data_IF_598682497426
#
_entry.id   IF_598682497426
#
_cell.length_a   1.000
_cell.length_b   1.000
_cell.length_c   1.000
_cell.angle_alpha   90.00
_cell.angle_beta   90.00
_cell.angle_gamma   90.00
#
_symmetry.space_group_name_H-M   'P 1'
#
loop_
_entity.id
_entity.type
_entity.pdbx_description
1 polymer ?
#
# COMPACT_ATOMS: atom_id res chain seq x y z
N UNK A 1 18.95 -2.68 7.34
CA UNK A 1 18.24 -2.79 8.33
C UNK A 1 16.67 -2.16 8.05
N UNK A 2 15.49 -2.12 8.12
CA UNK A 2 14.45 -1.72 7.60
C UNK A 2 13.65 -0.29 8.65
N UNK A 3 14.15 -0.88 10.02
CA UNK A 3 14.27 0.95 10.63
C UNK A 3 15.11 2.07 9.98
N UNK A 4 15.89 1.94 9.60
CA UNK A 4 16.30 3.38 8.55
C UNK A 4 15.69 3.71 8.14
N UNK A 5 14.71 2.91 6.95
CA UNK A 5 13.21 3.15 6.01
C UNK A 5 12.66 4.57 7.58
N UNK A 6 11.94 4.13 8.24
CA UNK A 6 11.21 4.58 9.38
C UNK A 6 11.94 5.62 9.68
N UNK A 7 13.16 5.86 10.10
CA UNK A 7 14.12 7.02 10.31
C UNK A 7 14.30 8.23 9.08
N UNK A 8 14.57 7.92 8.06
CA UNK A 8 14.40 8.74 7.06
C UNK A 8 13.31 9.43 6.81
N UNK A 9 12.22 8.82 6.73
CA UNK A 9 10.50 9.58 6.80
C UNK A 9 10.60 10.50 7.75
N UNK A 10 10.51 10.08 9.21
CA UNK A 10 10.80 11.29 9.89
C UNK A 10 11.93 12.35 9.63
N UNK A 11 12.85 11.99 8.74
CA UNK A 11 14.40 12.99 9.19
C UNK A 11 13.73 13.74 7.65
N UNK A 12 12.81 13.39 6.71
CA UNK A 12 12.66 13.98 5.43
C UNK A 12 11.21 15.06 5.48
N UNK A 13 10.34 14.07 6.14
CA UNK A 13 9.02 14.58 6.17
C UNK A 13 7.84 14.67 4.77
N UNK A 14 8.33 13.83 3.65
CA UNK A 14 7.97 13.87 2.61
C UNK A 14 6.42 14.01 2.60
N UNK A 15 6.35 15.07 1.52
CA UNK A 15 5.16 15.57 1.13
C UNK A 15 4.47 14.58 0.46
N UNK A 16 2.90 13.61 0.19
CA UNK A 16 2.48 12.98 -0.14
C UNK A 16 1.17 13.01 -0.69
N UNK A 17 1.21 12.95 -2.31
CA UNK A 17 0.23 13.57 -2.79
C UNK A 17 -0.74 12.08 -2.88
N UNK A 18 -2.16 12.18 -2.22
CA UNK A 18 -3.55 10.99 -2.39
C UNK A 18 -4.46 11.45 -3.00
N UNK A 19 -4.60 10.60 -4.11
CA UNK A 19 -5.69 10.49 -4.76
C UNK A 19 -6.38 8.89 -4.33
N UNK A 20 -7.41 9.27 -3.10
CA UNK A 20 -7.75 7.90 -2.66
C UNK A 20 -9.45 8.18 -1.98
N UNK A 21 -9.76 7.11 -1.32
CA UNK A 21 -11.41 6.37 -1.39
C UNK A 21 -12.12 7.94 -0.21
N UNK A 22 -13.24 8.00 -0.47
CA UNK A 22 -13.75 8.50 0.69
C UNK A 22 -13.99 8.39 1.94
N UNK A 23 -14.43 6.57 2.08
CA UNK A 23 -14.17 6.07 3.13
C UNK A 23 -12.96 6.20 3.95
N UNK A 24 -11.80 6.28 3.54
CA UNK A 24 -10.82 6.09 4.61
C UNK A 24 -9.43 7.19 4.43
N UNK A 25 -10.01 8.20 3.62
CA UNK A 25 -9.15 9.69 3.60
C UNK A 25 -8.55 10.01 4.59
N UNK A 26 -9.58 10.10 5.91
CA UNK A 26 -9.19 10.76 6.93
C UNK A 26 -7.98 9.58 7.54
N UNK A 27 -8.04 8.86 7.59
CA UNK A 27 -6.96 7.64 8.31
C UNK A 27 -5.88 7.41 7.53
N UNK A 28 -6.00 7.58 6.19
CA UNK A 28 -5.29 7.70 5.34
C UNK A 28 -3.79 8.99 5.86
N UNK A 29 -4.65 9.75 5.61
CA UNK A 29 -4.25 11.44 6.09
C UNK A 29 -3.19 11.27 7.74
N UNK A 30 -4.17 10.62 8.82
CA UNK A 30 -3.53 10.45 10.40
C UNK A 30 -2.65 9.12 9.80
N UNK A 31 -2.39 8.03 9.28
CA UNK A 31 -1.35 7.12 8.97
C UNK A 31 -0.05 8.12 8.52
N UNK A 32 0.16 8.65 7.60
CA UNK A 32 1.27 9.12 6.88
C UNK A 32 1.54 10.66 7.98
N UNK A 33 0.53 11.49 8.58
CA UNK A 33 1.35 12.29 9.35
C UNK A 33 2.02 11.19 10.83
N UNK A 34 1.49 9.76 11.43
CA UNK A 34 1.93 9.04 12.33
C UNK A 34 3.51 8.65 12.14
N UNK A 35 4.17 8.66 10.92
CA UNK A 35 4.88 7.76 10.36
C UNK A 35 6.05 9.35 9.95
N UNK A 36 5.82 10.30 10.12
CA UNK A 36 6.28 11.68 10.12
C UNK A 36 6.66 12.49 8.71
N UNK A 37 5.22 12.02 7.97
CA UNK A 37 5.25 12.32 6.61
C UNK A 37 4.11 13.64 6.57
N UNK A 38 4.06 14.21 5.58
CA UNK A 38 2.89 15.26 5.44
C UNK A 38 1.84 14.40 3.85
N UNK A 39 0.84 14.23 4.54
CA UNK A 39 -0.52 14.43 3.45
C UNK A 39 -0.75 15.69 2.78
N UNK A 40 -0.88 15.61 1.43
CA UNK A 40 -2.21 16.05 0.93
C UNK A 40 -3.15 15.20 -0.16
N UNK A 41 -4.61 15.47 -0.06
CA UNK A 41 -5.48 15.24 -0.66
C UNK A 41 -6.33 15.73 -1.52
N UNK A 42 -5.95 15.94 -2.92
CA UNK A 42 -6.70 16.12 -3.91
C UNK A 42 -7.21 15.41 -5.25
N UNK A 43 -8.11 15.37 -5.52
CA UNK A 43 -8.62 14.30 -6.69
C UNK A 43 -9.70 15.29 -7.98
N UNK A 44 -9.24 17.02 -7.61
CA UNK A 44 -9.85 17.50 -9.03
C UNK A 44 -9.16 17.65 -10.07
N UNK A 45 -9.39 16.99 -11.15
CA UNK A 45 -8.81 17.52 -12.45
C UNK A 45 -7.94 18.67 -12.69
N UNK A 46 -8.60 19.68 -12.55
CA UNK A 46 -8.01 21.25 -12.33
C UNK A 46 -6.76 21.75 -11.64
N UNK A 47 -6.80 21.27 -10.77
CA UNK A 47 -5.34 21.13 -9.60
C UNK A 47 -4.54 20.25 -9.33
N UNK A 48 -5.17 19.13 -9.72
CA UNK A 48 -4.34 17.93 -9.41
C UNK A 48 -2.91 17.56 -9.91
N UNK A 49 -2.47 18.04 -11.30
CA UNK A 49 -1.16 18.27 -11.55
C UNK A 49 -0.16 19.25 -10.78
N UNK A 50 -0.94 20.65 -10.24
CA UNK A 50 -0.19 21.74 -9.74
C UNK A 50 -0.11 20.66 -8.19
N UNK A 51 -0.62 20.13 -7.46
CA UNK A 51 -0.36 19.85 -6.58
C UNK A 51 0.09 18.35 -6.63
N UNK A 52 0.15 17.53 -7.41
CA UNK A 52 1.47 16.48 -7.89
C UNK A 52 3.03 16.96 -7.75
N UNK A 53 2.93 18.12 -8.37
CA UNK A 53 4.17 18.84 -9.23
C UNK A 53 4.85 19.35 -7.50
N UNK A 54 4.44 19.54 -6.42
CA UNK A 54 5.14 19.95 -5.40
C UNK A 54 5.37 18.70 -4.55
N UNK A 55 4.91 17.70 -4.57
CA UNK A 55 4.81 16.33 -3.78
C UNK A 55 6.17 15.53 -4.06
N UNK A 56 6.65 14.56 -3.46
CA UNK A 56 7.59 13.88 -4.09
C UNK A 56 7.16 12.22 -4.01
N UNK A 57 5.80 12.00 -4.10
CA UNK A 57 4.96 10.99 -4.52
C UNK A 57 3.60 10.82 -4.53
N UNK A 58 2.98 9.74 -5.63
CA UNK A 58 1.24 9.93 -5.96
C UNK A 58 0.98 8.31 -4.77
N UNK A 59 0.05 8.50 -4.33
CA UNK A 59 -1.00 7.42 -3.52
C UNK A 59 -2.00 7.42 -4.49
N UNK A 60 -2.51 6.27 -5.36
CA UNK A 60 -3.71 6.28 -6.28
C UNK A 60 -4.27 5.29 -6.12
N UNK A 61 -5.50 5.18 -5.26
CA UNK A 61 -6.47 4.11 -4.69
C UNK A 61 -7.77 4.10 -5.45
N UNK A 62 -8.09 3.40 -6.33
CA UNK A 62 -9.61 3.33 -6.60
C UNK A 62 -10.67 2.82 -5.90
N UNK A 63 -10.80 2.77 -4.29
CA UNK A 63 -12.03 2.33 -3.84
C UNK A 63 -13.11 2.75 -3.72
N UNK A 64 -13.38 4.09 -4.27
CA UNK A 64 -14.53 4.45 -4.52
C UNK A 64 -14.43 5.28 -5.90
N UNK A 65 -13.56 4.90 -7.32
CA UNK A 65 -13.88 5.45 -7.91
C UNK A 65 -14.58 6.29 -8.45
N UNK A 66 -15.07 7.51 -9.30
CA UNK A 66 -15.70 7.73 -10.07
C UNK A 66 -15.38 8.36 -11.16
N UNK A 67 -16.21 9.12 -12.40
CA UNK A 67 -15.53 9.54 -13.67
C UNK A 67 -14.21 10.55 -13.52
N UNK A 68 -15.07 11.31 -12.63
CA UNK A 68 -14.25 12.78 -12.30
C UNK A 68 -13.36 12.15 -11.37
N UNK A 69 -12.71 11.46 -10.44
CA UNK A 69 -11.45 10.77 -9.91
C UNK A 69 -10.70 10.09 -11.17
N UNK A 70 -11.23 9.05 -12.07
CA UNK A 70 -10.89 8.73 -13.14
C UNK A 70 -9.58 9.63 -13.91
N UNK A 71 -10.21 10.96 -14.39
CA UNK A 71 -9.86 11.62 -14.81
C UNK A 71 -8.46 12.43 -14.10
N UNK A 72 -8.76 12.66 -12.65
CA UNK A 72 -7.57 13.31 -11.89
C UNK A 72 -6.57 11.97 -11.69
N UNK A 73 -6.77 10.94 -11.76
CA UNK A 73 -5.88 9.94 -10.89
C UNK A 73 -4.85 9.91 -12.57
N UNK A 74 -5.27 9.93 -14.15
CA UNK A 74 -4.51 10.12 -15.02
C UNK A 74 -3.65 11.01 -15.21
N UNK A 75 -4.60 12.03 -14.74
CA UNK A 75 -3.44 13.59 -15.00
C UNK A 75 -2.77 13.88 -13.82
N UNK A 76 -2.94 13.16 -12.59
CA UNK A 76 -1.82 12.98 -11.78
C UNK A 76 -0.65 12.22 -12.23
N UNK A 77 -1.54 10.90 -12.50
CA UNK A 77 -0.43 10.38 -12.68
C UNK A 77 0.79 10.16 -14.08
N UNK A 78 0.20 11.01 -15.09
CA UNK A 78 1.34 11.38 -15.91
C UNK A 78 1.62 12.51 -15.35
N UNK A 79 1.47 13.49 -14.78
CA UNK A 79 3.11 14.89 -14.05
C UNK A 79 3.43 14.15 -12.77
N UNK A 80 3.08 12.91 -12.20
CA UNK A 80 3.70 12.36 -11.63
C UNK A 80 5.39 11.69 -12.18
N UNK A 81 4.88 10.90 -13.00
CA UNK A 81 6.14 10.20 -14.58
C UNK A 81 6.84 11.06 -14.70
N UNK A 82 5.81 12.19 -15.24
CA UNK A 82 6.81 13.49 -15.67
C UNK A 82 8.13 13.68 -14.84
N UNK A 83 7.58 14.25 -14.02
CA UNK A 83 8.89 15.04 -12.76
C UNK A 83 9.46 13.70 -11.64
N UNK A 84 9.47 12.26 -12.14
CA UNK A 84 10.41 11.14 -11.75
C UNK A 84 9.69 10.95 -10.16
N UNK A 85 8.61 11.28 -9.42
CA UNK A 85 8.40 10.96 -8.21
C UNK A 85 7.49 9.62 -8.34
N UNK A 86 7.33 9.42 -6.95
CA UNK A 86 7.55 7.89 -6.82
C UNK A 86 5.62 7.94 -6.82
N UNK A 87 5.34 6.73 -7.69
CA UNK A 87 3.99 6.11 -8.02
C UNK A 87 3.59 4.95 -7.42
N UNK A 88 2.68 4.49 -6.73
CA UNK A 88 1.92 3.89 -6.25
C UNK A 88 0.34 3.11 -6.47
N UNK A 89 0.03 2.14 -7.07
CA UNK A 89 -1.30 1.64 -7.26
C UNK A 89 -2.13 1.13 -6.47
N UNK A 90 -2.93 1.76 -5.54
CA UNK A 90 -3.95 0.17 -4.77
C UNK A 90 -5.27 0.08 -5.46
N UNK A 91 -5.15 -0.98 -6.52
CA UNK A 91 -6.04 -1.34 -7.23
C UNK A 91 -7.51 -1.90 -6.50
N UNK A 92 -8.26 -1.39 -5.34
CA UNK A 92 -9.11 -1.77 -4.61
C UNK A 92 -10.34 -1.92 -5.27
N UNK A 93 -10.90 -3.17 -5.13
CA UNK A 93 -12.11 -4.01 -5.84
C UNK A 93 -11.38 -4.41 -7.45
N UNK A 94 -10.80 -4.28 -7.63
CA UNK A 94 -10.23 -5.37 -9.39
C UNK A 94 -10.69 -6.36 -8.98
N UNK A 95 -11.43 -6.92 -9.88
CA UNK A 95 -12.39 -8.21 -10.07
C UNK A 95 -13.67 -7.73 -9.92
N UNK A 96 -14.05 -7.18 -8.58
CA UNK A 96 -15.68 -6.93 -8.14
C UNK A 96 -16.61 -6.07 -9.64
N UNK A 97 -15.74 -5.47 -10.29
CA UNK A 97 -16.45 -4.78 -11.30
C UNK A 97 -15.69 -4.62 -12.48
N UNK A 98 -16.07 -4.04 -13.65
CA UNK A 98 -15.65 -4.10 -14.88
C UNK A 98 -14.91 -2.71 -14.55
N UNK A 99 -15.70 -2.22 -14.16
CA UNK A 99 -15.32 -0.32 -14.29
C UNK A 99 -14.02 -0.36 -13.45
N UNK A 100 -13.88 -1.05 -12.17
CA UNK A 100 -12.52 -1.20 -11.58
C UNK A 100 -11.39 -1.64 -12.33
N UNK A 101 -11.81 -2.80 -12.52
CA UNK A 101 -10.90 -3.82 -13.28
C UNK A 101 -10.19 -2.99 -14.48
N UNK A 102 -11.09 -2.51 -15.11
CA UNK A 102 -10.95 -1.46 -16.81
C UNK A 102 -10.21 -0.26 -16.06
N UNK A 103 -10.51 0.07 -15.22
CA UNK A 103 -9.63 1.42 -14.81
C UNK A 103 -8.31 1.11 -14.00
N UNK A 104 -8.17 0.27 -13.15
CA UNK A 104 -6.75 -0.41 -12.97
C UNK A 104 -6.04 -1.01 -13.89
N UNK A 105 -6.29 -1.52 -15.04
CA UNK A 105 -5.92 -1.97 -15.77
C UNK A 105 -4.94 -0.64 -16.78
N UNK A 106 -6.05 0.33 -17.11
CA UNK A 106 -6.00 1.35 -17.81
C UNK A 106 -4.85 2.39 -17.41
N UNK A 107 -4.91 2.18 -16.29
CA UNK A 107 -3.96 3.15 -15.26
C UNK A 107 -2.52 2.38 -15.42
N UNK A 108 -2.41 1.29 -15.25
CA UNK A 108 -1.17 0.41 -15.60
C UNK A 108 -0.68 0.51 -17.15
N UNK A 109 -1.23 0.89 -17.88
CA UNK A 109 -0.80 1.13 -19.49
C UNK A 109 -0.34 2.76 -19.34
N UNK A 110 -1.03 3.67 -19.10
CA UNK A 110 -0.74 4.54 -19.07
C UNK A 110 0.18 5.51 -18.03
N UNK A 111 0.30 4.95 -16.57
CA UNK A 111 0.79 5.15 -16.02
C UNK A 111 2.03 4.51 -15.69
N UNK A 112 3.71 4.86 -15.10
CA UNK A 112 4.45 3.75 -14.69
C UNK A 112 4.17 3.80 -13.07
N UNK A 113 3.93 2.66 -12.39
CA UNK A 113 4.21 2.37 -11.19
C UNK A 113 5.09 2.52 -10.29
N UNK A 114 6.14 2.27 -9.65
CA UNK A 114 7.03 1.91 -8.36
C UNK A 114 6.39 0.96 -7.64
N UNK A 115 5.59 1.14 -7.23
CA UNK A 115 4.37 -0.24 -6.47
C UNK A 115 3.35 -0.44 -6.58
N UNK A 116 2.59 -1.83 -7.04
CA UNK A 116 1.00 -2.18 -7.11
C UNK A 116 1.04 -3.05 -6.06
N UNK A 117 0.12 -2.17 -5.04
CA UNK A 117 -0.18 -3.08 -3.61
C UNK A 117 -1.79 -3.56 -3.85
N UNK A 118 -1.96 -4.80 -3.76
CA UNK A 118 -3.41 -5.52 -3.22
C UNK A 118 -3.54 -6.50 -2.74
N UNK A 119 -4.46 -7.27 -2.18
CA UNK A 119 -4.45 -8.61 -2.11
C UNK A 119 -4.77 -9.29 -3.38
N UNK A 120 -4.49 -11.05 -2.74
CA UNK A 120 -3.78 -11.14 -3.75
C UNK A 120 -4.52 -11.63 -5.06
N UNK A 121 -6.30 -11.67 -4.71
CA UNK A 121 -7.47 -11.56 -5.98
C UNK A 121 -7.15 -10.43 -6.66
N UNK A 122 -6.60 -9.54 -5.90
CA UNK A 122 -7.14 -8.26 -7.00
C UNK A 122 -5.54 -8.12 -7.63
N UNK A 123 -4.40 -8.52 -7.63
CA UNK A 123 -2.95 -8.55 -8.17
C UNK A 123 -3.11 -9.84 -8.93
N UNK A 124 -3.96 -11.03 -8.87
CA UNK A 124 -4.02 -12.25 -9.75
C UNK A 124 -4.87 -10.98 -11.14
N UNK A 125 -6.06 -10.66 -10.64
CA UNK A 125 -7.06 -10.03 -11.45
C UNK A 125 -6.18 -9.26 -12.56
N UNK A 126 -5.49 -8.55 -11.89
CA UNK A 126 -4.15 -7.68 -12.22
C UNK A 126 -3.36 -8.22 -13.73
N UNK A 127 -3.02 -9.48 -12.53
CA UNK A 127 -1.90 -10.21 -13.61
C UNK A 127 -2.20 -11.07 -15.27
N UNK A 128 -3.60 -11.05 -15.51
CA UNK A 128 -4.64 -11.89 -16.37
C UNK A 128 -4.74 -10.68 -17.13
N UNK A 129 -5.04 -9.65 -16.76
CA UNK A 129 -4.92 -7.96 -18.03
C UNK A 129 -6.45 -8.15 -18.17
N UNK A 130 -7.67 -8.87 -17.80
CA UNK A 130 -8.92 -9.05 -17.91
C UNK A 130 -9.42 -9.69 -16.95
N UNK A 131 -10.46 -9.43 -16.38
CA UNK A 131 -11.41 -9.94 -15.10
C UNK A 131 -12.75 -10.75 -15.51
N UNK A 132 -12.62 -12.23 -15.79
CA UNK A 132 -14.43 -12.28 -15.86
C UNK A 132 -14.79 -12.14 -14.24
N UNK A 133 -15.74 -11.41 -14.06
CA UNK A 133 -16.65 -11.42 -12.61
C UNK A 133 -16.73 -12.42 -11.80
N UNK A 134 -15.29 -13.10 -11.51
CA UNK A 134 -15.92 -13.49 -9.99
C UNK A 134 -15.39 -12.67 -9.09
N UNK A 135 -16.76 -12.57 -8.13
CA UNK A 135 -16.55 -11.59 -7.46
C UNK A 135 -15.99 -10.97 -6.00
N UNK A 136 -15.76 -10.23 -5.38
CA UNK A 136 -14.93 -9.71 -4.64
C UNK A 136 -15.08 -10.66 -2.91
N UNK A 137 -15.47 -11.52 -3.17
CA UNK A 137 -15.20 -13.39 -2.40
C UNK A 137 -13.92 -13.71 -2.89
N UNK A 138 -12.91 -13.29 -2.45
CA UNK A 138 -11.67 -13.89 -2.40
C UNK A 138 -11.54 -15.39 -1.83
N UNK A 139 -11.76 -15.96 -2.17
CA UNK A 139 -11.89 -16.66 -1.90
C UNK A 139 -10.68 -17.48 -1.26
N UNK A 140 -10.97 -18.01 0.09
CA UNK A 140 -10.00 -18.60 1.00
C UNK A 140 -8.98 -19.33 0.80
N UNK A 141 -9.40 -20.29 -0.16
CA UNK A 141 -8.57 -20.80 -1.03
C UNK A 141 -7.30 -19.85 -1.74
N UNK A 142 -7.45 -18.78 -2.28
CA UNK A 142 -6.57 -17.84 -2.82
C UNK A 142 -5.26 -17.58 -1.87
N UNK A 143 -5.67 -17.45 -0.59
CA UNK A 143 -4.90 -16.54 0.76
C UNK A 143 -3.09 -17.84 0.76
N UNK A 144 -2.42 -16.83 0.85
CA UNK A 144 -0.94 -16.77 0.73
C UNK A 144 -0.81 -17.67 2.32
N UNK A 145 -0.32 -19.05 2.32
CA UNK A 145 -0.38 -19.71 3.52
C UNK A 145 0.96 -20.20 3.15
N UNK A 146 1.79 -20.95 4.74
CA UNK A 146 3.03 -21.67 4.40
C UNK A 146 3.13 -22.79 3.34
N UNK A 147 2.02 -23.40 3.16
CA UNK A 147 1.72 -24.62 2.15
C UNK A 147 1.97 -24.35 0.91
N UNK A 148 1.22 -22.84 0.44
CA UNK A 148 1.63 -22.79 -1.35
C UNK A 148 2.41 -21.30 -1.14
N UNK A 149 3.31 -21.08 -0.12
CA UNK A 149 4.01 -19.84 0.03
C UNK A 149 5.13 -19.96 -1.57
N UNK A 150 5.83 -20.95 -1.69
CA UNK A 150 6.84 -20.76 -2.76
C UNK A 150 5.98 -20.38 -4.11
N UNK A 151 4.57 -21.06 -4.48
CA UNK A 151 4.09 -20.61 -5.40
C UNK A 151 3.31 -19.50 -5.56
N UNK A 152 3.09 -18.63 -4.17
CA UNK A 152 2.99 -17.21 -4.36
C UNK A 152 4.18 -15.98 -4.45
N UNK A 153 5.24 -16.43 -3.79
CA UNK A 153 6.72 -16.08 -4.27
C UNK A 153 6.98 -16.11 -5.81
N UNK A 154 7.14 -17.31 -6.42
CA UNK A 154 7.25 -17.04 -7.97
C UNK A 154 6.50 -16.25 -8.60
N UNK A 155 4.71 -16.55 -8.47
CA UNK A 155 3.67 -15.73 -8.54
C UNK A 155 3.96 -14.13 -8.94
N UNK A 156 4.52 -14.20 -7.42
CA UNK A 156 5.08 -12.14 -7.40
C UNK A 156 5.99 -11.71 -7.86
N UNK A 157 7.25 -12.49 -7.83
CA UNK A 157 8.51 -12.28 -8.67
C UNK A 157 8.00 -12.35 -10.58
N UNK A 158 7.32 -13.35 -10.80
CA UNK A 158 6.69 -13.05 -12.38
C UNK A 158 5.97 -11.92 -12.83
N UNK A 159 4.92 -11.62 -11.79
CA UNK A 159 4.52 -10.44 -11.97
C UNK A 159 4.96 -9.04 -11.59
N UNK A 160 5.76 -8.93 -10.70
CA UNK A 160 6.72 -7.70 -10.48
C UNK A 160 7.22 -7.34 -11.85
N UNK A 161 8.19 -8.12 -12.29
CA UNK A 161 8.85 -8.45 -13.53
C UNK A 161 8.35 -8.25 -14.44
N UNK A 162 6.84 -8.62 -14.81
CA UNK A 162 5.78 -8.13 -16.07
C UNK A 162 5.63 -6.79 -15.99
N UNK A 163 5.14 -5.95 -14.55
CA UNK A 163 4.57 -5.07 -14.52
C UNK A 163 5.70 -3.89 -14.46
N UNK A 164 7.22 -4.60 -14.23
CA UNK A 164 8.26 -3.40 -13.92
C UNK A 164 8.19 -2.71 -13.12
N UNK A 165 7.16 -3.00 -11.61
CA UNK A 165 6.64 -2.35 -10.26
C UNK A 165 7.20 -3.49 -9.47
N UNK A 166 7.73 -2.82 -7.88
CA UNK A 166 7.20 -4.07 -7.04
C UNK A 166 6.02 -4.40 -6.74
N UNK A 167 5.46 -5.32 -6.46
CA UNK A 167 4.00 -6.03 -6.20
C UNK A 167 4.48 -6.33 -4.71
N UNK A 168 3.26 -5.70 -4.09
CA UNK A 168 3.19 -5.98 -2.38
C UNK A 168 1.38 -6.88 -2.48
N UNK A 169 1.52 -8.15 -2.29
CA UNK A 169 0.71 -8.81 -1.83
C UNK A 169 0.28 -9.06 -0.30
N UNK A 170 -0.81 -8.35 0.00
CA UNK A 170 -1.19 -8.72 1.55
C UNK A 170 -2.00 -9.43 1.70
N UNK A 171 -1.82 -10.13 3.28
CA UNK A 171 -2.86 -11.14 3.49
C UNK A 171 -2.00 -11.31 4.95
N UNK A 172 -2.22 -13.11 5.07
CA UNK A 172 -2.06 -13.13 6.37
C UNK A 172 -0.24 -13.15 6.60
N UNK A 173 0.49 -13.58 5.28
CA UNK A 173 1.50 -13.49 4.89
C UNK A 173 1.94 -12.70 3.90
N UNK A 174 2.16 -11.62 3.93
CA UNK A 174 2.71 -10.62 3.14
C UNK A 174 3.91 -10.52 1.92
N UNK A 175 3.80 -10.57 1.05
CA UNK A 175 5.24 -11.01 -0.04
C UNK A 175 5.28 -9.08 -0.45
N UNK A 176 6.37 -8.89 -0.16
CA UNK A 176 6.94 -7.79 -1.72
C UNK A 176 8.09 -8.09 -2.19
N UNK A 177 8.09 -7.99 -3.62
CA UNK A 177 8.63 -8.72 -4.52
C UNK A 177 9.52 -7.28 -5.49
N UNK A 178 10.53 -7.30 -6.23
CA UNK A 178 11.14 -6.68 -6.97
C UNK A 178 11.27 -7.34 -8.49
N UNK A 179 10.84 -8.93 -8.46
CA UNK A 179 10.92 -9.74 -9.59
C UNK A 179 12.37 -9.94 -9.18
N UNK A 180 13.08 -9.83 -8.65
CA UNK A 180 14.35 -10.77 -8.15
C UNK A 180 14.42 -11.56 -6.84
N UNK A 181 14.04 -10.62 -5.93
CA UNK A 181 14.13 -10.88 -4.21
C UNK A 181 12.55 -10.34 -4.00
N UNK A 182 11.44 -11.58 -3.08
CA UNK A 182 10.76 -11.47 -2.74
C UNK A 182 10.80 -11.24 -1.04
N UNK A 183 10.46 -10.54 -0.02
CA UNK A 183 10.56 -10.33 1.27
C UNK A 183 8.88 -10.87 1.65
N UNK A 184 9.25 -12.45 2.44
CA UNK A 184 7.82 -12.97 3.01
C UNK A 184 7.73 -12.24 4.71
N UNK A 185 6.81 -11.46 4.85
CA UNK A 185 6.97 -11.11 6.00
C UNK A 185 5.06 -11.37 6.93
N UNK A 186 5.24 -11.30 8.09
CA UNK A 186 4.60 -12.33 8.94
C UNK A 186 3.94 -11.06 10.17
N UNK A 187 4.30 -10.08 9.95
CA UNK A 187 3.75 -9.51 11.03
C UNK A 187 2.19 -8.67 10.86
N UNK A 188 1.77 -8.63 11.89
CA UNK A 188 0.12 -7.96 11.90
C UNK A 188 -0.38 -9.14 12.43
N UNK A 189 -2.08 -8.67 12.70
CA UNK A 189 -3.13 -9.08 13.53
C UNK A 189 -3.93 -9.79 12.40
N UNK A 190 -4.76 -10.70 12.65
CA UNK A 190 -5.83 -11.34 11.81
C UNK A 190 -7.11 -10.18 12.21
N UNK A 191 -7.20 -9.37 12.90
CA UNK A 191 -7.91 -8.65 13.84
C UNK A 191 -8.07 -7.25 13.34
N UNK A 192 -6.61 -6.86 12.66
CA UNK A 192 -6.96 -5.88 11.41
C UNK A 192 -7.87 -5.73 10.24
N UNK A 193 -7.85 -6.82 10.34
CA UNK A 193 -9.32 -6.94 9.10
C UNK A 193 -10.81 -6.68 9.44
N UNK A 194 -11.00 -5.90 10.87
CA UNK A 194 -12.01 -5.27 11.15
C UNK A 194 -12.01 -4.25 11.42
N UNK A 195 -10.84 -3.55 11.08
CA UNK A 195 -11.14 -2.55 10.47
C UNK A 195 -10.98 -1.64 8.92
N UNK A 196 -11.89 -1.07 8.66
CA UNK A 196 -11.78 -0.59 7.42
C UNK A 196 -10.85 -0.01 6.83
N UNK A 197 -10.33 -0.22 5.88
CA UNK A 197 -9.23 0.92 5.02
C UNK A 197 -7.11 0.46 5.69
N UNK A 198 -6.93 -0.39 6.62
CA UNK A 198 -6.19 -0.82 7.33
C UNK A 198 -5.01 -1.19 5.63
N UNK A 199 -5.42 -1.28 4.72
CA UNK A 199 -4.92 -2.13 3.48
C UNK A 199 -4.71 -0.35 2.95
N UNK A 200 -5.61 0.33 2.75
CA UNK A 200 -5.67 1.87 1.59
C UNK A 200 -4.48 2.86 2.90
N UNK A 201 -4.34 2.82 4.71
CA UNK A 201 -3.86 3.27 5.11
C UNK A 201 -1.80 2.78 4.80
N UNK A 202 -2.32 1.35 4.74
CA UNK A 202 -0.78 1.04 4.20
C UNK A 202 -0.06 1.71 2.41
N UNK A 203 -0.91 1.76 2.29
CA UNK A 203 -0.20 2.63 0.89
C UNK A 203 -0.33 4.22 0.66
N UNK A 204 -1.00 4.46 1.17
CA UNK A 204 -0.34 6.26 1.90
C UNK A 204 1.04 5.75 2.85
N UNK A 205 1.44 4.98 3.75
CA UNK A 205 2.52 5.09 4.48
C UNK A 205 3.64 4.59 3.22
N UNK A 206 3.08 3.43 2.80
CA UNK A 206 4.24 2.58 1.35
C UNK A 206 4.84 3.83 0.75
N UNK A 207 3.74 4.68 -0.17
CA UNK A 207 4.50 6.04 -0.43
C UNK A 207 5.19 6.89 0.29
N UNK A 208 4.79 7.36 1.35
CA UNK A 208 6.19 8.07 1.97
C UNK A 208 7.22 7.28 2.57
N UNK A 209 7.55 6.27 2.62
CA UNK A 209 8.54 5.55 2.69
C UNK A 209 9.38 5.54 1.64
N UNK A 210 8.38 5.40 0.21
CA UNK A 210 9.25 5.20 -0.96
C UNK A 210 9.60 6.70 -1.53
N UNK A 211 8.88 8.02 -1.21
CA UNK A 211 9.75 9.03 -1.17
C UNK A 211 11.11 9.08 -0.42
N UNK A 212 10.82 8.72 0.46
CA UNK A 212 11.97 9.01 1.45
C UNK A 212 13.27 8.17 1.79
N UNK A 213 13.13 7.21 0.54
CA UNK A 213 13.92 6.06 0.12
C UNK A 213 14.22 5.81 -1.06
N UNK A 214 14.71 6.61 -2.16
CA UNK A 214 14.75 6.66 -3.56
C UNK A 214 15.61 5.35 -4.13
N UNK A 215 16.49 5.03 -3.57
CA UNK A 215 17.66 4.22 -4.02
C UNK A 215 17.17 2.84 -3.28
N UNK A 216 16.51 2.55 -1.98
CA UNK A 216 15.99 1.15 -1.48
C UNK A 216 14.57 0.93 -2.04
N UNK A 217 13.86 1.14 -2.96
CA UNK A 217 12.50 0.95 -3.15
C UNK A 217 12.19 -0.10 -2.43
N UNK A 218 12.60 -1.43 -2.85
CA UNK A 218 12.22 -2.88 -2.46
C UNK A 218 11.93 -2.75 -0.45
N UNK A 219 13.13 -2.39 -0.22
CA UNK A 219 13.59 -2.53 1.29
C UNK A 219 12.34 -1.51 1.84
N UNK A 220 12.35 -0.57 1.28
CA UNK A 220 11.34 0.62 1.80
C UNK A 220 9.87 0.67 1.64
N UNK A 221 9.10 -0.32 0.63
CA UNK A 221 7.98 -1.17 0.98
C UNK A 221 8.02 -2.32 1.79
N UNK A 222 8.65 -3.22 1.84
CA UNK A 222 9.06 -3.90 2.72
C UNK A 222 9.03 -3.59 4.62
N UNK A 223 9.43 -2.22 4.80
CA UNK A 223 9.43 -1.92 5.81
C UNK A 223 8.03 -0.85 6.04
N UNK A 224 7.58 -0.10 5.32
CA UNK A 224 6.20 -0.07 5.60
C UNK A 224 5.36 -1.34 5.51
N UNK A 225 5.16 -2.40 4.85
CA UNK A 225 4.31 -3.43 5.75
C UNK A 225 4.59 -3.77 6.96
N UNK A 226 6.36 -3.88 7.37
CA UNK A 226 6.50 -4.81 8.65
C UNK A 226 6.31 -3.31 9.42
N UNK A 227 6.05 -2.14 9.47
CA UNK A 227 5.41 -1.04 10.07
C UNK A 227 4.17 -1.13 10.34
N UNK A 228 3.45 -1.05 9.48
CA UNK A 228 1.61 -1.78 9.73
C UNK A 228 1.45 -2.91 10.16
N UNK A 229 2.07 -4.01 9.85
CA UNK A 229 1.79 -5.37 10.82
C UNK A 229 2.28 -5.23 12.26
N UNK A 230 3.74 -4.45 12.46
CA UNK A 230 3.89 -4.40 14.04
C UNK A 230 2.89 -3.67 14.66
N UNK A 231 3.09 -2.32 14.27
CA UNK A 231 1.76 -1.36 14.60
C UNK A 231 0.46 -2.20 14.95
N UNK A 232 0.31 -3.03 14.14
CA UNK A 232 -1.29 -3.75 14.40
C UNK A 232 -0.74 -4.73 15.62
N UNK A 233 0.31 -5.53 15.68
CA UNK A 233 0.64 -6.24 16.92
C UNK A 233 0.84 -5.28 18.42
N UNK A 234 1.08 -4.27 18.18
CA UNK A 234 1.69 -3.40 19.45
C UNK A 234 0.01 -2.81 19.95
N UNK A 235 -0.47 -2.35 18.83
CA UNK A 235 -1.67 -1.79 19.08
C UNK A 235 -2.60 -2.86 19.91
N UNK A 236 -2.48 -4.06 19.48
CA UNK A 236 -3.36 -4.84 19.82
C UNK A 236 -2.86 -5.06 21.88
N UNK A 237 -1.87 -5.42 21.64
CA UNK A 237 -0.84 -5.18 23.42
C UNK A 237 -1.63 -4.42 23.96
N UNK A 238 -2.21 -3.40 23.85
CA UNK A 238 -2.53 -2.22 24.76
C UNK A 238 -4.29 -2.77 25.06
N UNK A 239 -4.84 -3.57 23.95
CA UNK A 239 -6.18 -4.00 24.18
C UNK A 239 -6.97 -4.04 25.38
N UNK A 240 -7.93 -3.41 25.92
CA UNK A 240 -8.77 -3.94 27.19
C UNK A 240 -10.05 -4.51 27.10
N UNK A 241 -10.66 -4.74 28.05
CA UNK A 241 -12.01 -5.53 28.22
C UNK A 241 -12.77 -4.62 27.88
N UNK A 242 -13.74 -4.78 26.72
CA UNK A 242 -14.47 -3.72 26.35
C UNK A 242 -14.17 -2.55 25.42
N UNK A 243 -13.12 -3.01 24.66
CA UNK A 243 -12.41 -1.70 23.59
C UNK A 243 -13.15 -2.41 21.97
N UNK A 244 -13.28 -1.80 21.29
CA UNK A 244 -13.76 -2.27 20.14
C UNK A 244 -12.35 -1.80 18.72
N UNK A 245 -13.05 -1.96 17.63
CA UNK A 245 -12.16 -1.73 16.18
C UNK A 245 -11.99 -0.45 15.91
N UNK A 246 -12.78 0.50 16.65
CA UNK A 246 -12.29 2.06 16.39
C UNK A 246 -11.42 2.38 17.84
N UNK A 247 -10.98 1.91 18.86
CA UNK A 247 -10.00 1.86 19.99
C UNK A 247 -9.11 1.28 19.17
N UNK A 248 -8.96 0.16 18.62
CA UNK A 248 -7.94 -0.20 17.81
C UNK A 248 -7.58 0.42 16.80
N UNK A 249 -8.24 0.65 15.83
CA UNK A 249 -7.53 1.59 14.90
C UNK A 249 -6.84 2.81 15.44
N UNK A 250 -7.26 3.88 16.83
CA UNK A 250 -6.12 4.56 16.86
C UNK A 250 -5.36 4.06 17.71
N UNK A 251 -5.03 2.90 18.56
CA UNK A 251 -3.99 2.14 19.27
C UNK A 251 -2.97 2.32 17.64
N UNK A 252 -3.24 1.74 16.27
CA UNK A 252 -2.85 0.85 15.53
C UNK A 252 -2.05 2.55 15.13
N UNK A 253 -2.63 3.98 14.50
CA UNK A 253 -1.90 5.10 14.84
C UNK A 253 -0.94 5.53 15.39
N UNK A 254 -1.42 5.25 16.57
CA UNK A 254 -0.24 5.69 17.79
C UNK A 254 0.72 4.90 17.79
N UNK A 255 0.77 3.53 17.66
CA UNK A 255 1.52 2.35 17.61
C UNK A 255 2.55 3.02 16.52
N UNK A 256 2.18 3.42 15.46
CA UNK A 256 2.91 3.76 14.28
C UNK A 256 3.77 5.13 14.57
N UNK A 257 3.21 6.02 14.88
CA UNK A 257 3.92 7.40 15.44
C UNK A 257 4.39 7.36 16.54
N UNK A 258 4.45 6.31 17.78
CA UNK A 258 5.64 5.88 18.72
C UNK A 258 6.67 5.29 18.28
N UNK A 259 6.58 4.39 17.20
CA UNK A 259 7.05 3.27 16.85
C UNK A 259 8.84 4.02 16.69
N UNK A 260 9.57 3.28 17.00
CA UNK A 260 10.93 3.42 17.14
C UNK A 260 12.37 2.96 16.02
N UNK A 261 12.94 3.12 15.56
CA UNK A 261 14.07 2.59 14.56
C UNK A 261 14.39 0.79 15.03
N UNK A 262 14.55 1.13 16.18
CA UNK A 262 14.93 -0.19 16.99
C UNK A 262 13.65 -0.87 17.33
N UNK A 263 12.86 -0.67 17.58
CA UNK A 263 11.62 -2.04 17.88
C UNK A 263 11.29 -2.10 15.98
N UNK A 264 11.17 -1.19 15.17
CA UNK A 264 10.81 -1.71 14.11
C UNK A 264 12.32 -2.97 13.55
N UNK A 265 13.10 -2.63 13.25
CA UNK A 265 14.09 -3.66 13.57
C UNK A 265 14.50 -5.21 14.15
N UNK A 266 13.74 -4.82 15.54
CA UNK A 266 13.62 -6.28 16.44
C UNK A 266 12.38 -6.79 15.99
N UNK A 267 11.21 -5.78 15.35
CA UNK A 267 10.00 -6.57 15.47
C UNK A 267 9.59 -7.09 14.66
N UNK A 268 10.60 -6.57 12.94
CA UNK A 268 10.36 -7.02 11.91
C UNK A 268 10.34 -8.51 12.01
N UNK A 269 9.49 -9.36 11.20
CA UNK A 269 9.27 -10.90 10.80
C UNK A 269 9.20 -10.65 9.69
N UNK A 270 10.65 -11.35 8.84
CA UNK A 270 10.55 -11.48 7.35
C UNK A 270 11.68 -12.52 6.99
N UNK A 271 11.71 -12.90 5.96
CA UNK A 271 12.46 -13.52 5.30
C UNK A 271 12.98 -13.54 4.16
N UNK A 272 13.76 -13.45 3.46
CA UNK A 272 14.40 -12.90 2.03
C UNK A 272 14.30 -14.26 0.98
N UNK A 273 13.33 -14.45 -0.02
CA UNK A 273 13.37 -14.94 -1.06
C UNK A 273 13.64 -14.66 -1.82
#
# INVERSE_FOLDING_TARGET
MLGTCLQNVREKGPLVHNITNYVTVNDVANVILACGASPIMSDEPQDVQDITAICGGLNINIGTLNVRTIEGMLAAGHKANELSHMVLLDPVGAGASSLRTNTAVNLMQEIKFDVIRGNISEIKTLAAGSGTTKGVDADVADAVTEENLDEAVVFAKAFSEKSGSIVAITGAIDLVSDGRKCYVIRNGRPEMGRITGTGCQLSGLMTAYLVANPEQKLEAAAAAVCTMGLAGEIGWSYMQKGDGNSTYRNRIIDAIYNMTKEQLDEGAKYEVR
#
